data_IF_509564296663
#
_entry.id   IF_509564296663
#
_cell.length_a   1.000
_cell.length_b   1.000
_cell.length_c   1.000
_cell.angle_alpha   90.00
_cell.angle_beta   90.00
_cell.angle_gamma   90.00
#
_symmetry.space_group_name_H-M   'P 1'
#
loop_
_entity.id
_entity.type
_entity.pdbx_description
1 polymer ?
#
# COMPACT_ATOMS: atom_id res chain seq x y z
N UNK A 1 -12.80 4.08 -13.81
CA UNK A 1 -13.94 4.17 -12.81
C UNK A 1 -13.67 5.30 -11.66
N UNK A 2 -14.74 5.51 -11.04
CA UNK A 2 -14.94 6.66 -9.91
C UNK A 2 -13.66 6.46 -9.16
N UNK A 3 -12.77 7.66 -8.44
CA UNK A 3 -12.08 7.72 -7.22
C UNK A 3 -12.79 7.21 -5.84
N UNK A 4 -13.30 6.06 -5.62
CA UNK A 4 -13.96 6.33 -4.47
C UNK A 4 -13.42 5.05 -3.43
N UNK A 5 -13.61 4.88 -2.24
CA UNK A 5 -13.47 3.96 -1.60
C UNK A 5 -14.01 2.47 -1.97
N UNK A 6 -15.03 2.56 -2.02
CA UNK A 6 -16.33 1.23 -2.32
C UNK A 6 -15.34 1.10 -3.61
N UNK A 7 -14.76 1.26 -4.54
CA UNK A 7 -15.01 0.87 -5.83
C UNK A 7 -13.04 0.34 -5.76
N UNK A 8 -12.40 0.85 -5.18
CA UNK A 8 -10.93 0.56 -4.52
C UNK A 8 -11.27 -1.09 -3.77
N UNK A 9 -11.97 -1.15 -2.67
CA UNK A 9 -12.49 -2.01 -2.05
C UNK A 9 -12.90 -3.26 -3.03
N UNK A 10 -14.01 -2.94 -4.19
CA UNK A 10 -14.05 -4.19 -5.27
C UNK A 10 -12.96 -4.83 -5.78
N UNK A 11 -11.86 -3.62 -6.41
CA UNK A 11 -10.79 -3.99 -6.84
C UNK A 11 -10.05 -5.13 -6.02
N UNK A 12 -9.85 -4.54 -4.97
CA UNK A 12 -9.18 -5.57 -4.07
C UNK A 12 -9.60 -6.69 -3.99
N UNK A 13 -10.94 -6.63 -3.62
CA UNK A 13 -11.85 -7.68 -3.61
C UNK A 13 -11.77 -8.95 -4.63
N UNK A 14 -11.76 -8.42 -6.25
CA UNK A 14 -11.83 -9.08 -7.22
C UNK A 14 -10.02 -9.28 -7.93
N UNK A 15 -8.97 -8.99 -6.91
CA UNK A 15 -7.83 -9.38 -6.84
C UNK A 15 -7.76 -10.49 -6.08
N UNK A 16 -7.89 -10.27 -5.05
CA UNK A 16 -7.63 -11.68 -4.35
C UNK A 16 -8.63 -12.75 -4.47
N UNK A 17 -9.56 -13.28 -5.13
CA UNK A 17 -10.09 -14.32 -5.52
C UNK A 17 -9.61 -14.81 -7.06
N UNK A 18 -8.70 -13.57 -7.47
CA UNK A 18 -8.19 -14.43 -8.66
C UNK A 18 -6.52 -14.55 -8.29
N UNK A 19 -6.64 -14.40 -7.01
CA UNK A 19 -5.34 -14.94 -6.31
C UNK A 19 -4.08 -13.76 -7.26
N UNK A 20 -4.51 -12.30 -7.67
CA UNK A 20 -3.42 -11.59 -8.28
C UNK A 20 -3.47 -10.37 -7.34
N UNK A 21 -2.70 -9.40 -7.49
CA UNK A 21 -2.26 -8.32 -6.78
C UNK A 21 -3.18 -7.10 -7.34
N UNK A 22 -3.21 -5.80 -6.41
CA UNK A 22 -3.71 -4.56 -7.07
C UNK A 22 -2.50 -3.57 -6.59
N UNK A 23 -2.66 -2.35 -6.93
CA UNK A 23 -1.69 -0.96 -6.40
C UNK A 23 -3.09 -0.15 -7.34
N UNK A 24 -3.37 1.15 -5.80
CA UNK A 24 -3.84 2.25 -6.07
C UNK A 24 -2.91 3.46 -6.72
N UNK A 25 -3.18 3.66 -7.80
CA UNK A 25 -2.42 4.50 -8.61
C UNK A 25 -3.19 5.95 -9.04
N UNK A 26 -2.33 6.97 -8.57
CA UNK A 26 -3.25 8.61 -8.62
C UNK A 26 -3.92 8.84 -8.23
N UNK A 27 -4.65 8.41 -7.22
CA UNK A 27 -5.84 8.57 -6.24
C UNK A 27 -5.54 9.80 -5.73
N UNK A 28 -6.80 10.44 -5.27
CA UNK A 28 -6.80 11.92 -4.36
C UNK A 28 -6.75 11.44 -2.63
N UNK A 29 -5.46 12.87 -2.39
CA UNK A 29 -4.80 12.73 -1.16
C UNK A 29 -5.67 12.42 -0.15
N UNK A 30 -7.22 12.27 0.27
CA UNK A 30 -8.30 11.53 0.78
C UNK A 30 -7.85 10.56 0.54
N UNK A 31 -8.37 10.02 -0.45
CA UNK A 31 -8.63 8.54 -0.95
C UNK A 31 -7.52 7.74 -0.74
N UNK A 32 -6.50 8.43 -0.66
CA UNK A 32 -5.18 7.29 -0.53
C UNK A 32 -4.94 7.15 0.94
N UNK A 33 -5.53 7.60 1.79
CA UNK A 33 -5.27 7.95 3.49
C UNK A 33 -6.44 6.93 3.83
N UNK A 34 -7.24 6.81 3.13
CA UNK A 34 -8.48 6.21 3.64
C UNK A 34 -8.40 4.67 2.96
N UNK A 35 -7.87 4.38 2.22
CA UNK A 35 -7.40 2.80 1.72
C UNK A 35 -6.09 1.77 1.30
N UNK A 36 -6.14 0.81 1.84
CA UNK A 36 -4.59 -0.07 1.48
C UNK A 36 -4.21 0.23 -0.33
N UNK A 37 -3.17 1.07 -0.31
CA UNK A 37 -2.36 1.34 -1.67
C UNK A 37 -2.03 0.06 -2.04
N UNK A 38 -1.54 -0.70 -0.90
CA UNK A 38 -0.63 -1.99 -2.04
C UNK A 38 -1.22 -3.04 -1.02
N UNK A 39 -1.26 -4.38 -1.40
CA UNK A 39 -1.46 -5.47 -0.67
C UNK A 39 -0.44 -5.54 0.59
N UNK A 40 -0.87 -6.72 1.67
CA UNK A 40 -0.30 -6.69 2.72
C UNK A 40 0.78 -7.56 2.41
N UNK A 41 2.03 -7.33 3.01
CA UNK A 41 2.96 -8.15 2.26
C UNK A 41 3.23 -9.84 3.72
N UNK A 42 3.47 -10.60 3.17
CA UNK A 42 3.97 -12.02 3.81
C UNK A 42 5.15 -11.27 5.02
N UNK A 43 4.48 -11.54 6.38
CA UNK A 43 5.56 -11.40 7.44
C UNK A 43 7.02 -11.09 7.04
N UNK A 44 7.83 -12.49 6.88
CA UNK A 44 9.00 -12.58 5.84
C UNK A 44 9.46 -11.45 4.74
N UNK A 45 8.80 -11.07 4.50
CA UNK A 45 9.15 -10.13 3.22
C UNK A 45 9.11 -8.57 3.63
N UNK A 46 7.86 -8.66 4.64
CA UNK A 46 7.76 -7.54 5.35
C UNK A 46 9.05 -6.93 6.06
N UNK A 47 9.54 -7.85 7.05
CA UNK A 47 10.83 -8.03 7.73
C UNK A 47 12.32 -7.33 6.77
N UNK A 48 11.85 -8.01 5.91
CA UNK A 48 13.06 -7.48 4.72
C UNK A 48 13.37 -6.22 4.41
N UNK A 49 11.98 -5.82 4.13
CA UNK A 49 11.24 -4.39 3.63
C UNK A 49 11.54 -3.28 4.55
N UNK A 50 11.48 -3.69 5.83
CA UNK A 50 11.57 -2.90 6.44
C UNK A 50 13.48 -2.97 7.42
N UNK A 51 13.98 -4.14 7.02
CA UNK A 51 15.78 -3.84 7.21
C UNK A 51 16.33 -2.40 6.18
N UNK A 52 15.74 -2.68 4.96
CA UNK A 52 15.88 -2.19 3.71
C UNK A 52 16.08 -0.97 4.09
N UNK A 53 14.59 -0.66 4.37
CA UNK A 53 13.87 1.12 4.79
C UNK A 53 14.77 1.20 6.03
N UNK A 54 15.46 1.23 6.94
CA UNK A 54 16.09 1.31 7.84
C UNK A 54 17.69 1.54 7.24
N UNK A 55 18.04 0.91 6.50
CA UNK A 55 19.46 0.99 5.92
C UNK A 55 19.64 2.27 5.20
N UNK A 56 18.87 2.53 4.22
CA UNK A 56 18.23 3.17 3.45
C UNK A 56 17.96 4.79 3.89
N UNK A 57 17.26 4.76 5.06
CA UNK A 57 16.59 5.46 5.44
C UNK A 57 16.34 5.93 6.96
N UNK A 58 17.36 5.88 7.67
CA UNK A 58 17.47 5.37 9.05
C UNK A 58 16.70 6.84 9.73
N UNK A 59 16.37 7.64 9.30
CA UNK A 59 15.58 8.84 9.79
C UNK A 59 14.40 8.99 9.51
N UNK A 60 13.86 8.17 8.78
CA UNK A 60 12.37 7.80 8.11
C UNK A 60 11.86 9.33 7.27
N UNK A 61 12.75 9.74 6.32
CA UNK A 61 12.20 11.22 5.43
C UNK A 61 11.85 10.98 4.40
N UNK A 62 11.68 9.73 3.65
CA UNK A 62 12.02 9.28 2.41
C UNK A 62 10.37 8.89 2.17
N UNK A 63 9.49 9.55 1.86
CA UNK A 63 7.95 9.68 1.18
C UNK A 63 7.29 8.88 2.22
N UNK A 64 7.44 9.96 3.69
CA UNK A 64 6.19 9.33 4.88
C UNK A 64 5.03 9.71 4.75
N UNK A 65 4.33 8.60 4.85
CA UNK A 65 2.77 7.82 4.58
C UNK A 65 2.49 7.55 3.18
N UNK A 66 3.70 7.23 2.52
CA UNK A 66 3.60 6.87 1.08
C UNK A 66 4.26 5.27 1.10
N UNK A 67 2.87 4.84 0.08
CA UNK A 67 3.55 3.24 -0.07
C UNK A 67 3.35 2.09 0.92
N UNK A 68 3.53 2.35 1.75
CA UNK A 68 3.16 1.53 3.43
C UNK A 68 2.95 3.23 4.72
N UNK A 69 1.97 2.45 5.19
CA UNK A 69 1.84 2.95 6.30
C UNK A 69 2.91 2.88 7.42
N UNK A 70 3.78 3.25 7.82
CA UNK A 70 4.53 3.25 9.18
C UNK A 70 4.05 2.01 9.85
N UNK A 71 5.08 1.13 10.52
CA UNK A 71 4.18 0.72 11.73
C UNK A 71 4.30 1.41 12.63
#
# INVERSE_FOLDING_TARGET
GPATAAAHVAVMQAAAASRGSFTLFRAPAPLRAAVPVLPEEPAALAAIGARVKAALDPHQIFNPGRMRTAA
#
